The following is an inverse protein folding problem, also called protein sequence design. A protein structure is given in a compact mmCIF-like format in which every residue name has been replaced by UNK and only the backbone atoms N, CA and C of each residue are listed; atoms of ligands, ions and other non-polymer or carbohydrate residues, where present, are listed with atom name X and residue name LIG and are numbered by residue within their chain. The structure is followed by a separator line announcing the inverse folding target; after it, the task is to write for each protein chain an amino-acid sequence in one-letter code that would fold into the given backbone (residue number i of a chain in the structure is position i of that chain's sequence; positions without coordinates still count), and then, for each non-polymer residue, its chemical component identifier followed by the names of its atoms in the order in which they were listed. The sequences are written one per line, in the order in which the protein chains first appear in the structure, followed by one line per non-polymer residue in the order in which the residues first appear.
data_IF_280091017257
#
_entry.id   IF_280091017257
#
_cell.length_a   1.000
_cell.length_b   1.000
_cell.length_c   1.000
_cell.angle_alpha   90.00
_cell.angle_beta   90.00
_cell.angle_gamma   90.00
#
_symmetry.space_group_name_H-M   'P 1'
#
loop_
_entity.id
_entity.type
_entity.pdbx_description
1 polymer ?
#
# COMPACT_ATOMS: atom_id res chain seq x y z
N UNK A 1 30.63 22.40 10.14
CA UNK A 1 30.46 20.90 10.18
C UNK A 1 31.05 19.99 9.37
N UNK A 2 31.72 18.45 9.89
CA UNK A 2 32.29 17.86 8.96
C UNK A 2 31.08 16.83 8.34
N UNK A 3 30.92 16.38 7.21
CA UNK A 3 29.95 15.67 7.36
C UNK A 3 30.65 14.11 6.49
N UNK A 4 30.58 12.73 6.53
CA UNK A 4 31.29 11.53 6.31
C UNK A 4 30.29 10.62 5.47
N UNK A 5 30.54 9.62 4.95
CA UNK A 5 29.50 8.56 4.53
C UNK A 5 29.01 8.31 5.98
N UNK A 6 29.71 7.99 7.35
CA UNK A 6 29.10 6.97 8.34
C UNK A 6 28.67 7.87 9.67
N UNK A 7 28.87 9.34 9.45
CA UNK A 7 28.48 10.13 10.45
C UNK A 7 28.61 11.88 9.99
N UNK A 8 27.95 12.82 11.03
CA UNK A 8 28.36 14.18 10.87
C UNK A 8 28.96 14.79 12.65
N UNK A 9 30.11 15.15 12.10
CA UNK A 9 30.92 15.95 13.51
C UNK A 9 30.33 17.38 13.73
N UNK A 10 29.23 17.34 14.83
CA UNK A 10 29.08 19.25 15.28
C UNK A 10 30.41 19.55 15.94
N UNK A 11 30.93 21.11 15.36
CA UNK A 11 31.70 22.02 16.46
C UNK A 11 31.46 21.82 17.76
N UNK A 12 32.50 21.59 18.53
CA UNK A 12 32.15 22.62 19.71
C UNK A 12 31.51 23.92 20.21
N UNK A 13 30.72 23.87 21.15
CA UNK A 13 29.80 25.40 21.34
C UNK A 13 29.08 25.99 19.97
N UNK A 14 28.43 24.86 19.32
CA UNK A 14 27.50 25.08 18.01
C UNK A 14 26.34 25.72 19.02
N UNK A 15 25.42 26.92 18.27
CA UNK A 15 24.42 27.88 18.54
C UNK A 15 23.29 26.34 18.28
N UNK A 16 22.18 26.65 18.99
CA UNK A 16 21.03 25.90 18.81
C UNK A 16 20.36 26.29 17.25
N UNK A 17 19.91 27.71 16.74
CA UNK A 17 19.42 27.83 15.87
C UNK A 17 20.34 27.68 14.94
N UNK A 18 21.97 27.38 14.64
CA UNK A 18 23.00 26.60 13.63
C UNK A 18 22.19 25.00 13.45
N UNK A 19 22.69 24.62 14.59
CA UNK A 19 22.17 23.54 14.87
C UNK A 19 20.85 22.60 14.38
N UNK A 20 19.66 23.67 14.50
CA UNK A 20 18.45 23.73 14.24
C UNK A 20 18.35 23.32 12.55
N UNK A 21 18.61 24.63 11.97
CA UNK A 21 19.32 24.71 10.47
C UNK A 21 19.99 23.38 10.22
N UNK A 22 20.79 23.22 10.58
CA UNK A 22 21.64 22.10 9.91
C UNK A 22 20.96 21.09 9.30
N UNK A 23 20.01 20.20 10.91
CA UNK A 23 19.10 19.44 10.79
C UNK A 23 17.73 19.53 9.72
N UNK A 24 17.43 20.52 9.74
CA UNK A 24 16.41 21.12 8.21
C UNK A 24 16.91 20.60 7.14
N UNK A 25 18.54 21.28 6.95
CA UNK A 25 19.14 21.22 5.30
C UNK A 25 19.01 19.68 5.36
N UNK A 26 19.89 18.96 6.32
CA UNK A 26 20.00 17.10 6.31
C UNK A 26 18.50 16.78 5.77
N UNK A 27 17.40 16.97 6.80
CA UNK A 27 16.17 16.66 6.39
C UNK A 27 15.72 16.67 4.58
N UNK A 28 16.13 18.02 4.83
CA UNK A 28 15.63 18.57 2.95
C UNK A 28 16.95 17.94 1.78
N UNK A 29 18.11 17.53 2.34
CA UNK A 29 18.92 16.57 1.76
C UNK A 29 18.38 14.91 1.23
N UNK A 30 18.02 15.04 2.84
CA UNK A 30 17.30 12.96 2.32
C UNK A 30 16.37 12.96 1.74
N UNK A 31 14.90 13.76 2.00
CA UNK A 31 13.62 13.79 1.25
C UNK A 31 13.93 14.16 -0.69
N UNK A 32 15.09 14.93 -0.55
CA UNK A 32 15.72 15.56 -1.85
C UNK A 32 16.20 14.34 -3.04
N UNK A 33 16.74 13.31 -2.40
CA UNK A 33 18.04 12.62 -3.02
C UNK A 33 17.35 11.55 -3.53
N UNK A 34 15.52 11.39 -3.14
CA UNK A 34 14.85 10.29 -3.97
C UNK A 34 14.53 10.99 -5.25
N UNK A 35 13.69 12.50 -5.47
CA UNK A 35 13.73 13.22 -6.18
C UNK A 35 14.94 12.76 -7.23
N UNK A 36 15.77 13.14 -7.12
CA UNK A 36 16.94 13.74 -7.74
C UNK A 36 17.31 11.87 -8.47
N UNK A 37 17.69 10.89 -7.50
CA UNK A 37 17.54 9.58 -8.05
C UNK A 37 16.86 9.10 -9.00
N UNK A 38 15.81 9.32 -9.05
CA UNK A 38 14.16 9.17 -9.94
C UNK A 38 14.47 9.89 -11.00
N UNK A 39 14.93 11.25 -10.99
CA UNK A 39 15.59 12.21 -12.42
C UNK A 39 16.65 11.88 -13.03
N UNK A 40 17.31 11.19 -12.03
CA UNK A 40 18.95 10.51 -12.68
C UNK A 40 18.44 9.58 -13.33
N UNK A 41 17.55 8.28 -12.82
CA UNK A 41 17.56 7.25 -13.17
C UNK A 41 16.07 7.46 -15.02
N UNK A 42 15.64 7.92 -14.45
CA UNK A 42 14.80 8.60 -15.61
C UNK A 42 15.25 8.89 -17.44
N UNK A 43 16.26 10.30 -17.00
CA UNK A 43 17.25 10.69 -17.83
C UNK A 43 18.22 9.48 -18.11
N UNK A 44 18.50 8.71 -17.51
CA UNK A 44 19.77 7.37 -18.01
C UNK A 44 18.77 6.14 -18.92
N UNK A 45 17.73 6.15 -18.70
CA UNK A 45 17.06 5.63 -19.35
C UNK A 45 16.48 6.22 -20.92
N UNK A 46 17.04 7.26 -21.08
CA UNK A 46 16.06 7.62 -22.46
C UNK A 46 17.59 8.36 -23.26
N UNK A 47 19.20 8.20 -22.23
CA UNK A 47 19.90 8.52 -23.20
C UNK A 47 21.06 7.46 -23.35
N UNK A 48 21.11 6.58 -22.72
CA UNK A 48 22.31 5.54 -22.87
C UNK A 48 21.68 4.09 -22.37
N UNK A 49 21.69 3.57 -23.55
CA UNK A 49 20.99 2.07 -23.71
C UNK A 49 22.27 1.00 -23.25
N UNK A 50 23.45 0.86 -23.75
CA UNK A 50 24.24 -0.49 -23.31
C UNK A 50 25.06 0.12 -21.98
N UNK A 51 25.46 1.31 -21.91
CA UNK A 51 25.93 2.36 -20.63
C UNK A 51 24.73 1.94 -19.23
N UNK A 52 23.38 1.91 -19.29
CA UNK A 52 22.57 1.98 -18.09
C UNK A 52 22.39 1.44 -16.87
N UNK A 53 22.34 -0.16 -17.62
CA UNK A 53 22.88 -1.14 -16.56
C UNK A 53 23.96 -1.22 -15.51
N UNK A 54 25.44 -1.00 -16.21
CA UNK A 54 26.57 -0.27 -15.72
C UNK A 54 26.53 1.25 -14.66
N UNK A 55 25.48 2.31 -15.02
CA UNK A 55 25.45 3.07 -14.38
C UNK A 55 24.66 2.94 -13.05
N UNK A 56 23.67 1.63 -13.24
CA UNK A 56 22.90 1.71 -11.73
C UNK A 56 23.90 0.57 -11.14
N UNK A 57 24.34 -0.36 -11.51
CA UNK A 57 25.55 -1.47 -10.81
C UNK A 57 26.04 -0.35 -9.73
N UNK A 58 26.93 0.77 -10.66
CA UNK A 58 27.69 1.85 -10.02
C UNK A 58 27.15 2.59 -9.16
N UNK A 59 25.75 3.14 -9.00
CA UNK A 59 25.44 3.63 -7.56
C UNK A 59 25.05 2.68 -6.12
N UNK A 60 25.44 1.83 -6.66
CA UNK A 60 25.07 0.43 -5.58
C UNK A 60 23.23 0.54 -4.24
N UNK A 61 22.50 1.32 -5.17
CA UNK A 61 21.33 1.25 -4.81
C UNK A 61 20.57 -0.29 -5.62
N UNK A 62 19.70 -0.59 -4.57
CA UNK A 62 18.91 -1.63 -5.22
C UNK A 62 18.16 -1.11 -7.08
N UNK A 63 18.16 -1.92 -7.69
CA UNK A 63 17.31 -1.38 -9.10
C UNK A 63 15.62 -1.31 -8.75
N UNK A 64 15.07 -1.82 -7.83
CA UNK A 64 13.99 -1.83 -7.66
C UNK A 64 13.31 -0.56 -6.81
N UNK A 65 14.71 -0.17 -5.56
CA UNK A 65 14.32 1.40 -5.39
C UNK A 65 14.85 2.46 -6.30
N UNK A 66 15.61 2.63 -6.73
CA UNK A 66 15.61 3.23 -7.94
C UNK A 66 14.20 3.23 -8.94
N UNK A 67 13.86 2.26 -9.49
CA UNK A 67 12.48 2.28 -10.22
C UNK A 67 11.68 2.99 -9.75
N UNK A 68 11.25 2.55 -8.41
CA UNK A 68 10.04 3.16 -7.38
C UNK A 68 10.39 4.86 -7.32
N UNK A 69 11.26 5.39 -7.20
CA UNK A 69 11.79 6.28 -7.34
C UNK A 69 11.50 7.22 -9.09
N UNK A 70 12.29 6.52 -9.79
CA UNK A 70 11.86 7.09 -10.99
C UNK A 70 10.20 6.78 -11.89
N UNK A 71 9.56 6.25 -11.03
CA UNK A 71 8.24 5.97 -11.29
C UNK A 71 7.38 7.19 -10.26
N UNK A 72 7.88 7.58 -9.42
CA UNK A 72 7.02 8.94 -8.53
C UNK A 72 7.50 9.71 -9.52
N UNK A 73 8.65 9.77 -9.87
CA UNK A 73 9.36 11.44 -10.52
C UNK A 73 9.05 11.69 -11.52
N UNK A 74 8.15 10.68 -12.58
CA UNK A 74 7.24 10.46 -14.10
C UNK A 74 6.24 10.96 -13.41
N UNK A 75 5.31 10.38 -11.95
CA UNK A 75 3.94 10.85 -11.84
C UNK A 75 4.10 12.00 -11.46
N UNK A 76 4.72 13.01 -11.09
CA UNK A 76 4.86 14.66 -10.87
C UNK A 76 6.37 15.11 -11.49
N UNK A 77 5.48 15.66 -12.57
CA UNK A 77 6.38 16.83 -13.07
C UNK A 77 7.05 17.59 -12.10
N UNK A 78 7.97 18.26 -12.87
CA UNK A 78 8.92 19.18 -11.92
C UNK A 78 8.11 20.69 -11.32
N UNK A 79 7.14 20.91 -12.04
CA UNK A 79 5.83 22.00 -11.98
C UNK A 79 4.85 21.53 -11.15
N UNK A 80 4.71 19.92 -10.89
CA UNK A 80 3.89 19.98 -9.51
C UNK A 80 4.37 19.16 -8.43
N UNK A 81 5.60 19.29 -8.18
CA UNK A 81 6.15 18.91 -6.98
C UNK A 81 6.12 20.26 -5.74
N UNK A 82 5.39 19.60 -4.70
CA UNK A 82 5.21 20.42 -3.65
C UNK A 82 6.30 20.59 -2.91
N UNK A 83 7.00 21.57 -2.60
CA UNK A 83 8.53 21.97 -1.74
C UNK A 83 7.87 21.71 -0.05
N UNK A 84 7.14 21.99 0.40
CA UNK A 84 6.16 22.05 1.48
C UNK A 84 6.43 20.36 1.78
N UNK A 85 5.92 19.64 1.07
CA UNK A 85 5.33 17.99 1.15
C UNK A 85 7.19 17.31 0.33
N UNK A 86 6.84 16.38 1.46
CA UNK A 86 7.85 15.18 1.31
C UNK A 86 7.96 14.07 0.38
N UNK A 87 8.77 13.59 -0.37
CA UNK A 87 8.99 12.85 -1.53
C UNK A 87 7.71 12.01 -1.16
N UNK A 88 7.79 11.18 -0.20
CA UNK A 88 6.59 10.37 0.62
C UNK A 88 5.29 10.84 0.56
N UNK A 89 5.00 11.87 0.34
CA UNK A 89 3.78 12.07 0.54
C UNK A 89 3.02 12.22 -1.09
N UNK A 90 4.06 12.08 -2.19
CA UNK A 90 3.97 12.26 -3.64
C UNK A 90 3.60 11.06 -4.26
N UNK A 91 4.78 9.82 -3.08
CA UNK A 91 4.71 8.38 -3.73
C UNK A 91 3.51 7.43 -2.96
N UNK A 92 2.47 8.22 -1.96
CA UNK A 92 0.93 7.65 -1.46
C UNK A 92 0.30 8.05 -2.48
N UNK A 93 0.58 8.78 -3.41
CA UNK A 93 -0.74 9.79 -4.60
C UNK A 93 -0.34 9.21 -6.19
N UNK A 94 1.02 8.89 -6.45
CA UNK A 94 1.83 8.37 -7.51
C UNK A 94 0.80 7.16 -8.63
N UNK A 95 -0.13 6.77 -7.75
CA UNK A 95 -1.35 5.40 -8.11
C UNK A 95 -2.50 6.03 -8.37
N UNK A 96 -2.74 7.23 -8.28
CA UNK A 96 -4.28 8.10 -8.73
C UNK A 96 -4.06 8.95 -9.39
N UNK A 97 -5.52 9.31 -9.96
CA UNK A 97 -5.69 10.14 -11.17
C UNK A 97 -4.60 11.50 -10.59
N UNK A 98 -4.77 12.23 -11.68
CA UNK A 98 -3.97 13.38 -11.59
C UNK A 98 -4.83 14.29 -11.18
N UNK A 99 -6.62 14.72 -11.32
CA UNK A 99 -6.91 15.22 -10.09
C UNK A 99 -7.04 14.93 -8.54
N UNK A 100 -6.94 13.65 -8.66
CA UNK A 100 -7.00 13.29 -7.29
C UNK A 100 -5.97 13.30 -6.39
N UNK A 101 -4.28 13.43 -7.41
CA UNK A 101 -3.47 14.01 -6.73
C UNK A 101 -3.49 15.11 -6.27
N UNK A 102 -3.37 16.22 -7.55
CA UNK A 102 -3.80 17.64 -6.92
C UNK A 102 -4.25 17.90 -5.88
N UNK A 103 -5.96 16.85 -5.52
CA UNK A 103 -6.86 17.40 -4.23
C UNK A 103 -5.83 16.78 -3.08
N UNK A 104 -5.31 15.63 -3.48
CA UNK A 104 -4.87 15.50 -2.10
C UNK A 104 -3.28 16.30 -1.52
N UNK A 105 -2.92 16.57 -2.20
CA UNK A 105 -1.14 17.40 -2.47
C UNK A 105 -1.97 18.71 -1.39
N UNK A 106 -3.03 19.04 -2.40
CA UNK A 106 -3.48 20.54 -1.62
C UNK A 106 -3.86 20.62 -0.51
N UNK A 107 -4.77 19.71 -0.10
CA UNK A 107 -5.21 19.27 0.90
C UNK A 107 -4.11 19.28 2.09
N UNK A 108 -3.41 18.12 1.58
CA UNK A 108 -1.99 18.09 2.63
C UNK A 108 -1.09 19.00 2.53
N UNK A 109 -0.73 20.27 1.64
CA UNK A 109 -0.06 21.63 2.18
C UNK A 109 -0.91 22.33 2.87
N UNK A 110 -2.44 22.38 2.52
CA UNK A 110 -3.41 23.58 3.54
C UNK A 110 -3.16 22.94 5.00
N UNK A 111 -3.46 21.81 5.40
CA UNK A 111 -3.89 21.37 6.41
C UNK A 111 -2.68 21.15 7.06
N UNK A 112 -0.90 20.85 6.73
CA UNK A 112 0.36 20.56 7.08
C UNK A 112 0.29 18.98 7.55
N UNK A 113 -0.11 18.55 6.79
CA UNK A 113 -0.28 17.49 7.11
C UNK A 113 1.06 16.14 7.02
N UNK A 114 1.23 15.05 7.55
CA UNK A 114 2.04 14.49 7.49
C UNK A 114 1.55 13.62 6.47
N UNK A 115 2.35 12.62 6.10
CA UNK A 115 2.29 11.52 5.27
C UNK A 115 1.21 10.50 5.91
N UNK A 116 1.07 10.09 7.07
CA UNK A 116 0.25 9.11 8.51
C UNK A 116 -0.63 9.88 8.40
N UNK A 117 -0.94 11.11 8.30
CA UNK A 117 -2.12 11.59 8.22
C UNK A 117 -2.74 11.50 6.63
N UNK A 118 -2.33 11.79 5.73
CA UNK A 118 -2.51 11.85 4.67
C UNK A 118 -2.90 10.15 4.19
N UNK A 119 -2.58 9.44 4.37
CA UNK A 119 -3.27 7.67 4.44
C UNK A 119 -4.24 7.73 5.10
N UNK A 120 -4.47 8.37 6.32
CA UNK A 120 -5.60 8.17 6.87
C UNK A 120 -6.84 8.62 6.43
N UNK A 121 -6.91 9.78 6.07
CA UNK A 121 -7.70 11.01 5.48
C UNK A 121 -7.74 10.52 4.01
N UNK A 122 -7.61 9.99 3.08
CA UNK A 122 -7.39 8.44 1.90
C UNK A 122 -8.16 7.20 2.05
N UNK A 123 -8.00 6.76 3.14
CA UNK A 123 -8.88 5.71 3.35
C UNK A 123 -9.96 6.05 4.56
N UNK A 124 -10.55 6.95 5.15
CA UNK A 124 -11.90 7.17 5.07
C UNK A 124 -12.53 8.04 4.44
N UNK A 125 -11.92 8.27 3.16
CA UNK A 125 -12.57 8.73 1.86
C UNK A 125 -13.10 7.75 0.94
N UNK A 126 -12.46 7.30 1.02
CA UNK A 126 -12.53 5.66 0.25
C UNK A 126 -13.72 4.53 1.11
N UNK A 127 -13.81 4.74 3.00
CA UNK A 127 -14.55 4.30 3.31
C UNK A 127 -16.19 4.84 3.73
N UNK A 128 -15.95 6.24 3.28
CA UNK A 128 -17.42 7.58 3.55
C UNK A 128 -17.79 8.03 1.70
N UNK A 129 -16.75 7.34 0.89
CA UNK A 129 -17.40 7.37 -0.51
C UNK A 129 -18.20 6.24 -1.22
N UNK A 130 -17.60 4.99 0.09
CA UNK A 130 -18.81 3.42 0.41
C UNK A 130 -20.13 3.97 0.72
N UNK A 131 -21.00 4.43 0.48
CA UNK A 131 -22.08 3.72 1.04
C UNK A 131 -22.06 2.62 1.88
N UNK A 132 -22.74 3.03 3.28
CA UNK A 132 -22.40 1.38 3.82
C UNK A 132 -22.47 0.32 3.67
N UNK A 133 -22.15 -0.67 3.04
CA UNK A 133 -22.08 -1.69 2.78
C UNK A 133 -22.90 -2.20 4.08
N UNK A 134 -23.87 -3.14 4.37
CA UNK A 134 -24.49 -3.79 5.37
C UNK A 134 -23.44 -4.16 6.36
N UNK A 135 -23.44 -4.13 7.62
CA UNK A 135 -22.29 -4.46 8.23
C UNK A 135 -21.86 -5.90 8.00
N UNK A 136 -21.15 -5.94 7.24
CA UNK A 136 -20.73 -7.67 6.43
C UNK A 136 -20.42 -7.89 8.03
N UNK A 137 -20.97 -9.02 8.07
CA UNK A 137 -21.29 -10.61 9.39
C UNK A 137 -19.43 -10.19 9.48
N UNK A 138 -18.62 -9.97 10.91
CA UNK A 138 -17.37 -10.48 10.92
C UNK A 138 -16.70 -12.11 9.87
N UNK A 139 -16.09 -11.24 8.98
CA UNK A 139 -15.49 -12.26 8.03
C UNK A 139 -14.56 -13.30 9.05
N UNK A 140 -14.78 -14.48 9.59
CA UNK A 140 -13.69 -15.07 10.00
C UNK A 140 -13.05 -16.21 8.93
N UNK A 141 -11.52 -15.58 8.55
CA UNK A 141 -10.82 -16.51 8.19
C UNK A 141 -10.61 -17.76 8.92
N UNK A 142 -10.98 -18.83 8.07
CA UNK A 142 -10.93 -19.90 7.92
C UNK A 142 -9.56 -20.58 7.20
N UNK A 143 -8.73 -21.10 7.73
CA UNK A 143 -7.16 -21.28 7.71
C UNK A 143 -7.51 -23.01 6.82
N UNK A 144 -7.53 -23.15 5.10
CA UNK A 144 -7.64 -24.78 4.92
C UNK A 144 -6.43 -25.41 4.52
N UNK A 145 -6.06 -26.32 4.27
CA UNK A 145 -4.92 -26.93 3.76
C UNK A 145 -4.90 -26.55 2.37
N UNK A 146 -3.65 -26.25 1.65
CA UNK A 146 -3.83 -26.24 0.13
C UNK A 146 -4.43 -27.70 -0.22
N UNK A 147 -4.39 -28.88 0.72
CA UNK A 147 -4.30 -30.36 -0.54
C UNK A 147 -5.43 -30.64 -0.16
N UNK A 148 -6.47 -29.76 0.50
CA UNK A 148 -8.28 -30.10 0.61
C UNK A 148 -8.95 -28.35 -0.13
N UNK A 149 -8.14 -27.46 -0.67
CA UNK A 149 -8.84 -26.67 -1.41
C UNK A 149 -8.32 -27.28 -2.81
N UNK A 150 -7.24 -27.83 -3.08
CA UNK A 150 -7.06 -28.52 -4.33
C UNK A 150 -8.40 -29.41 -4.97
N UNK A 151 -8.34 -30.37 -3.89
CA UNK A 151 -10.05 -31.26 -4.25
C UNK A 151 -10.96 -30.85 -4.38
N UNK A 152 -11.27 -29.62 -3.88
CA UNK A 152 -12.57 -29.04 -3.92
C UNK A 152 -12.68 -28.21 -5.21
N UNK A 153 -11.17 -27.35 -5.78
CA UNK A 153 -11.67 -27.06 -7.10
C UNK A 153 -11.61 -27.57 -8.25
N UNK A 154 -11.29 -28.94 -7.94
CA UNK A 154 -11.57 -30.32 -8.81
C UNK A 154 -13.11 -30.74 -9.12
N UNK A 155 -13.64 -30.97 -7.71
CA UNK A 155 -15.11 -30.68 -7.78
C UNK A 155 -15.67 -30.07 -8.38
N UNK A 156 -15.37 -28.93 -7.92
CA UNK A 156 -16.30 -27.37 -9.09
C UNK A 156 -15.99 -27.68 -10.38
N UNK A 157 -14.95 -28.03 -10.67
CA UNK A 157 -14.90 -28.11 -12.06
C UNK A 157 -15.24 -28.94 -12.23
N UNK A 158 -15.57 -29.88 -12.27
CA UNK A 158 -16.07 -31.46 -12.72
C UNK A 158 -17.88 -31.31 -12.93
N UNK A 159 -18.07 -29.65 -12.02
CA UNK A 159 -19.40 -29.46 -12.05
C UNK A 159 -19.76 -28.47 -12.99
N UNK A 160 -18.49 -28.17 -13.77
CA UNK A 160 -18.82 -26.93 -14.26
C UNK A 160 -19.22 -25.51 -13.51
N UNK A 161 -19.04 -25.26 -12.29
CA UNK A 161 -19.92 -24.38 -11.37
C UNK A 161 -18.52 -23.50 -10.89
N UNK A 162 -18.15 -22.33 -10.70
CA UNK A 162 -17.26 -21.28 -10.14
C UNK A 162 -17.18 -22.22 -8.52
N UNK A 163 -15.54 -22.30 -8.15
CA UNK A 163 -15.13 -22.41 -6.74
C UNK A 163 -15.94 -21.99 -5.85
N UNK A 164 -16.07 -20.38 -6.02
CA UNK A 164 -16.60 -20.19 -4.56
C UNK A 164 -18.25 -20.08 -4.56
N UNK A 165 -18.61 -20.14 -5.60
CA UNK A 165 -20.16 -20.20 -5.42
C UNK A 165 -20.63 -21.91 -5.17
N UNK A 166 -19.67 -23.20 -5.61
CA UNK A 166 -19.71 -24.39 -5.22
C UNK A 166 -19.29 -24.30 -3.77
N UNK A 167 -18.48 -23.49 -3.10
CA UNK A 167 -17.65 -23.94 -1.62
C UNK A 167 -19.20 -23.48 -1.04
N UNK A 168 -19.84 -22.44 -0.90
CA UNK A 168 -20.55 -21.57 -0.69
C UNK A 168 -22.18 -22.73 -0.44
N UNK A 169 -22.54 -22.87 -1.86
CA UNK A 169 -23.44 -23.99 -1.91
C UNK A 169 -23.78 -25.26 -0.97
N UNK A 170 -22.75 -25.85 -1.47
CA UNK A 170 -22.25 -27.30 -0.54
C UNK A 170 -22.13 -26.86 1.01
N UNK A 171 -21.56 -26.27 1.65
CA UNK A 171 -21.51 -25.58 2.92
C UNK A 171 -23.14 -25.39 3.37
N UNK A 172 -23.69 -24.91 2.64
CA UNK A 172 -25.25 -24.21 2.98
C UNK A 172 -25.88 -25.20 3.25
N UNK A 173 -26.08 -26.20 1.97
CA UNK A 173 -26.95 -27.44 2.20
C UNK A 173 -26.44 -28.37 3.40
N UNK A 174 -25.44 -28.54 3.54
CA UNK A 174 -24.50 -29.11 4.93
C UNK A 174 -25.06 -28.76 5.91
N UNK A 175 -25.05 -27.57 6.09
CA UNK A 175 -25.87 -27.12 7.14
C UNK A 175 -27.32 -26.92 7.47
N UNK A 176 -27.98 -26.91 6.14
CA UNK A 176 -29.27 -27.21 6.35
C UNK A 176 -29.57 -28.18 6.93
N UNK A 177 -29.05 -29.38 6.00
CA UNK A 177 -29.43 -30.98 6.62
C UNK A 177 -29.03 -31.15 7.69
N UNK A 178 -27.97 -30.26 8.43
CA UNK A 178 -27.26 -31.23 10.04
C UNK A 178 -28.78 -30.18 11.01
N UNK A 179 -29.24 -29.34 10.61
CA UNK A 179 -30.26 -28.40 11.40
C UNK A 179 -31.40 -29.13 11.30
N UNK A 180 -31.90 -29.35 9.82
CA UNK A 180 -33.08 -30.22 9.98
C UNK A 180 -32.67 -31.66 10.68
N UNK A 181 -32.01 -32.75 10.51
CA UNK A 181 -31.67 -33.65 11.44
C UNK A 181 -31.69 -33.52 12.48
N UNK A 182 -31.02 -32.28 13.47
CA UNK A 182 -31.00 -31.93 15.00
C UNK A 182 -33.00 -31.42 15.19
N UNK A 183 -33.53 -30.96 14.68
CA UNK A 183 -34.70 -30.66 14.34
C UNK A 183 -35.89 -32.10 14.77
N UNK A 184 -35.50 -32.96 14.15
CA UNK A 184 -36.39 -34.25 14.33
C UNK A 184 -35.49 -35.06 15.11
N UNK A 185 -34.49 -35.02 15.72
CA UNK A 185 -34.16 -35.16 17.21
C UNK A 185 -34.95 -35.40 18.43
N UNK A 186 -34.94 -33.91 18.15
CA UNK A 186 -35.38 -33.24 19.20
C UNK A 186 -37.31 -33.11 19.81
N UNK A 187 -37.84 -34.19 18.33
CA UNK A 187 -39.09 -33.57 18.78
C UNK A 187 -39.69 -34.91 19.43
N UNK A 188 -40.36 -34.13 20.48
CA UNK A 188 -40.81 -35.35 21.48
C UNK A 188 -41.92 -36.31 20.90
N UNK A 189 -41.53 -37.54 21.24
CA UNK A 189 -42.71 -38.87 21.05
C UNK A 189 -43.87 -38.69 21.49
N UNK A 190 -44.75 -38.69 20.83
CA UNK A 190 -46.33 -38.74 21.34
C UNK A 190 -46.46 -39.76 22.54
N UNK A 191 -46.23 -40.60 23.02
CA UNK A 191 -47.08 -41.44 23.62
C UNK A 191 -48.04 -41.67 23.48
N UNK A 192 -48.97 -42.61 22.07
CA UNK A 192 -50.74 -42.64 22.49
C UNK A 192 -50.71 -43.73 23.72
N UNK A 193 -51.75 -43.20 24.07
CA UNK A 193 -52.68 -44.20 24.67
C UNK A 193 -54.12 -43.69 24.11
#
# INVERSE_FOLDING_TARGET
MLTTKVGLQMPTGMAYDEWERAGRQLAGVLDSSSWWLGDWLRYGKDHYTDRYQRGIQAVGLSYQTLRNYAWVARRFDFTRRRPTLSFQHHAELASMPVEDQDRWLDRAEQGQWTTKQLRGAIRAERQGGQLPRTPTEPSRRLEVPGSRVQWWHKAAEQLGVDFEQWVMTTLDSAAASALDDLAEQTRPVAVSA
#
